data_IF_807864803294
#
_entry.id   IF_807864803294
#
_cell.length_a   1.000
_cell.length_b   1.000
_cell.length_c   1.000
_cell.angle_alpha   90.00
_cell.angle_beta   90.00
_cell.angle_gamma   90.00
#
_symmetry.space_group_name_H-M   'P 1'
#
loop_
_entity.id
_entity.type
_entity.pdbx_description
1 polymer ?
#
# COMPACT_ATOMS: atom_id res chain seq x y z
N UNK A 1 6.22 8.60 0.70
CA UNK A 1 5.59 9.53 1.30
C UNK A 1 5.94 8.66 3.15
N UNK A 2 7.20 8.25 3.07
CA UNK A 2 7.68 7.25 4.32
C UNK A 2 8.11 7.95 5.15
N UNK A 3 7.91 7.39 6.76
CA UNK A 3 7.94 8.73 7.87
C UNK A 3 9.81 9.09 7.56
N UNK A 4 10.90 7.95 7.72
CA UNK A 4 12.07 8.12 7.26
C UNK A 4 11.97 9.50 6.31
N UNK A 5 11.60 9.58 5.00
CA UNK A 5 11.61 10.23 4.14
C UNK A 5 10.20 11.63 4.50
N UNK A 6 10.47 12.19 5.72
CA UNK A 6 9.77 13.27 6.15
C UNK A 6 10.27 13.78 6.99
N UNK A 7 10.59 13.51 8.26
CA UNK A 7 11.09 13.83 9.39
C UNK A 7 12.58 13.84 9.79
N UNK A 8 13.44 14.76 9.46
CA UNK A 8 15.11 14.94 9.22
C UNK A 8 15.12 15.07 10.36
N UNK A 9 15.07 15.62 11.51
CA UNK A 9 15.27 15.17 13.00
C UNK A 9 13.61 15.12 13.83
N UNK A 10 14.13 14.93 14.96
CA UNK A 10 12.61 14.95 15.98
C UNK A 10 12.02 15.98 15.72
N UNK A 11 10.89 16.11 15.98
CA UNK A 11 9.92 16.75 15.77
C UNK A 11 9.71 17.71 14.30
N UNK A 12 10.88 17.52 13.88
CA UNK A 12 11.58 18.51 12.71
C UNK A 12 10.63 17.50 11.21
N UNK A 13 9.87 18.41 10.81
CA UNK A 13 9.38 17.71 9.04
C UNK A 13 9.99 18.58 7.78
N UNK A 14 9.97 17.89 7.06
CA UNK A 14 9.91 18.50 5.55
C UNK A 14 9.08 17.45 4.85
N UNK A 15 8.21 18.27 4.22
CA UNK A 15 6.99 18.05 3.11
C UNK A 15 7.60 18.28 1.27
N UNK A 16 8.46 19.03 1.13
CA UNK A 16 8.29 19.67 0.31
C UNK A 16 8.14 18.23 -0.84
N UNK A 17 9.58 17.27 -1.27
CA UNK A 17 9.25 16.45 -2.35
C UNK A 17 7.71 15.91 -2.27
N UNK A 18 6.90 15.83 -1.16
CA UNK A 18 5.82 15.29 -1.49
C UNK A 18 4.83 16.06 -1.86
N UNK A 19 4.68 17.76 -1.16
CA UNK A 19 4.17 18.45 -2.14
C UNK A 19 4.34 18.90 -4.20
N UNK A 20 5.46 18.41 -4.09
CA UNK A 20 5.39 18.84 -5.63
C UNK A 20 5.29 17.33 -6.15
N UNK A 21 5.15 16.17 -5.52
CA UNK A 21 4.38 14.79 -6.12
C UNK A 21 3.23 15.35 -5.91
N UNK A 22 2.07 16.22 -5.18
CA UNK A 22 1.30 16.04 -5.32
C UNK A 22 0.61 17.25 -6.79
N UNK A 23 0.96 17.92 -6.37
CA UNK A 23 0.96 19.40 -7.18
C UNK A 23 1.14 18.64 -8.97
N UNK A 24 2.23 17.75 -9.27
CA UNK A 24 2.06 16.85 -10.64
C UNK A 24 0.95 16.24 -10.37
N UNK A 25 0.78 15.23 -9.87
CA UNK A 25 -0.79 14.96 -9.88
C UNK A 25 -1.97 15.39 -10.01
N UNK A 26 -1.87 16.40 -9.40
CA UNK A 26 -2.98 17.52 -9.64
C UNK A 26 -2.57 17.93 -11.49
N UNK A 27 -1.76 18.45 -11.73
CA UNK A 27 -2.10 19.25 -12.84
C UNK A 27 -2.09 18.02 -14.12
N UNK A 28 -1.67 16.64 -13.71
CA UNK A 28 -2.14 15.90 -14.48
C UNK A 28 -3.53 14.54 -14.40
N UNK A 29 -4.59 15.46 -13.26
CA UNK A 29 -5.77 15.07 -13.40
C UNK A 29 -5.48 13.64 -12.64
N UNK A 30 -4.34 13.35 -11.65
CA UNK A 30 -4.27 12.36 -10.73
C UNK A 30 -4.63 12.05 -9.31
N UNK A 31 -4.86 10.97 -8.64
CA UNK A 31 -4.94 10.64 -7.41
C UNK A 31 -3.90 10.14 -6.92
N UNK A 32 -3.79 10.28 -5.68
CA UNK A 32 -2.79 9.46 -4.74
C UNK A 32 -3.00 8.96 -3.96
N UNK A 33 -2.55 7.49 -3.52
CA UNK A 33 -2.39 6.91 -2.22
C UNK A 33 -1.06 7.77 -1.31
N UNK A 34 -1.47 7.54 -0.36
CA UNK A 34 -0.45 8.24 1.02
C UNK A 34 0.46 6.68 1.26
N UNK A 35 1.50 6.62 0.98
CA UNK A 35 2.37 5.65 1.75
C UNK A 35 3.53 5.72 2.43
N UNK A 36 3.74 5.79 3.71
CA UNK A 36 2.60 5.36 4.67
C UNK A 36 3.02 5.84 5.90
N UNK A 37 2.12 6.17 7.06
CA UNK A 37 2.32 6.78 8.41
C UNK A 37 2.96 6.14 8.85
N UNK A 38 2.76 4.52 9.75
CA UNK A 38 3.71 3.68 10.20
C UNK A 38 3.99 2.25 9.90
N UNK A 39 5.97 2.29 9.61
CA UNK A 39 6.29 0.78 8.93
C UNK A 39 7.67 0.93 9.86
N UNK A 40 7.64 -0.52 10.30
CA UNK A 40 9.00 -1.21 11.03
C UNK A 40 10.24 -1.19 10.47
N UNK A 41 9.85 -1.26 9.11
CA UNK A 41 11.54 -1.15 7.58
C UNK A 41 11.77 0.48 7.90
N UNK A 42 10.92 1.69 7.37
CA UNK A 42 11.27 2.63 6.75
C UNK A 42 10.84 4.01 7.94
N UNK A 43 11.50 4.06 9.16
CA UNK A 43 11.28 5.11 9.92
C UNK A 43 12.49 5.74 10.24
N UNK A 44 12.29 6.97 10.76
CA UNK A 44 13.85 7.62 11.34
C UNK A 44 14.96 6.95 12.24
N UNK A 45 15.71 6.82 11.88
CA UNK A 45 17.05 6.11 12.58
C UNK A 45 17.07 5.77 13.86
N UNK A 46 16.68 7.44 14.54
CA UNK A 46 16.85 7.93 15.75
C UNK A 46 15.71 7.66 16.82
N UNK A 47 14.85 6.94 15.68
CA UNK A 47 13.89 6.12 16.64
C UNK A 47 14.17 4.92 16.76
N UNK A 48 14.81 4.00 15.67
CA UNK A 48 14.95 2.98 15.64
C UNK A 48 15.43 2.22 14.18
N UNK A 49 17.19 1.80 14.23
CA UNK A 49 17.16 1.68 12.96
C UNK A 49 16.16 0.73 12.57
N UNK A 50 16.55 -0.13 10.79
CA UNK A 50 15.99 -1.40 10.48
C UNK A 50 16.16 -2.11 10.83
N UNK A 51 14.94 -2.94 11.41
CA UNK A 51 15.26 -4.31 11.85
C UNK A 51 16.08 -4.16 13.97
N UNK A 52 15.77 -2.97 14.62
CA UNK A 52 15.70 -2.59 15.73
C UNK A 52 14.41 -3.80 16.32
N UNK A 53 14.54 -4.27 17.57
CA UNK A 53 13.37 -4.27 18.47
C UNK A 53 12.39 -3.72 19.09
N UNK A 54 12.86 -2.62 19.54
CA UNK A 54 12.64 -1.74 20.53
C UNK A 54 12.93 -0.57 20.27
N UNK A 55 12.66 0.46 21.01
CA UNK A 55 12.94 2.16 20.84
C UNK A 55 13.80 2.22 22.35
N UNK A 56 14.96 3.57 22.29
CA UNK A 56 15.05 3.55 24.08
C UNK A 56 13.86 4.77 24.31
N UNK A 57 13.02 5.37 23.53
CA UNK A 57 11.77 6.08 24.09
C UNK A 57 10.93 5.38 24.96
N UNK A 58 10.35 5.69 26.25
CA UNK A 58 9.44 5.03 26.92
C UNK A 58 7.90 4.85 25.67
N UNK A 59 7.16 3.84 26.12
CA UNK A 59 5.76 3.89 25.25
C UNK A 59 5.64 4.83 25.15
N UNK A 60 4.88 6.15 26.19
CA UNK A 60 4.23 6.98 25.90
C UNK A 60 4.82 8.06 25.19
N UNK A 61 6.31 8.11 25.12
CA UNK A 61 6.80 9.03 24.38
C UNK A 61 6.87 8.71 22.95
N UNK A 62 7.25 7.22 22.85
CA UNK A 62 7.30 7.13 21.02
C UNK A 62 5.80 6.72 20.67
N UNK A 63 4.45 7.01 21.95
CA UNK A 63 3.11 6.70 21.21
C UNK A 63 3.30 8.66 20.36
N UNK A 64 3.48 9.41 21.35
CA UNK A 64 3.42 10.93 21.26
C UNK A 64 4.18 11.20 19.95
N UNK A 65 5.02 10.37 19.60
CA UNK A 65 6.31 10.60 18.35
C UNK A 65 5.34 10.41 17.17
N UNK A 66 4.31 9.21 17.54
CA UNK A 66 3.87 8.47 16.14
C UNK A 66 2.91 9.55 16.08
N UNK A 67 1.72 10.11 17.16
CA UNK A 67 0.60 10.84 16.79
C UNK A 67 1.35 12.25 16.35
N UNK A 68 2.24 12.69 16.45
CA UNK A 68 2.94 14.00 16.09
C UNK A 68 3.39 13.95 14.50
N UNK A 69 3.45 12.71 14.10
CA UNK A 69 3.96 12.22 12.59
C UNK A 69 2.65 12.15 11.98
N UNK A 70 1.81 11.65 12.64
CA UNK A 70 -0.01 11.42 12.02
C UNK A 70 -0.31 12.94 11.66
N UNK A 71 -0.37 13.87 12.93
CA UNK A 71 -1.31 14.65 12.62
C UNK A 71 -0.09 15.60 11.92
N UNK A 72 0.96 16.19 12.10
CA UNK A 72 1.92 16.93 10.90
C UNK A 72 1.58 16.50 9.64
N UNK A 73 1.89 14.72 9.14
CA UNK A 73 1.40 14.81 7.90
C UNK A 73 -0.04 14.79 7.01
N UNK A 74 -1.03 14.67 8.03
CA UNK A 74 -1.98 15.20 7.67
C UNK A 74 -2.35 16.71 7.44
N UNK A 75 -2.22 17.34 8.70
CA UNK A 75 -1.68 18.70 8.40
C UNK A 75 -1.49 19.44 7.10
N UNK A 76 0.32 18.49 6.55
CA UNK A 76 0.43 19.61 5.74
C UNK A 76 0.18 19.02 4.46
N UNK A 77 -0.50 17.62 4.55
CA UNK A 77 -0.58 16.76 2.94
C UNK A 77 -2.37 16.80 3.43
N UNK A 78 -3.03 18.11 3.52
CA UNK A 78 -4.18 17.75 3.48
C UNK A 78 -5.39 18.06 2.10
N UNK A 79 -4.96 17.04 1.13
CA UNK A 79 -4.98 17.24 -0.07
C UNK A 79 -6.37 16.34 -0.90
N UNK A 80 -7.34 16.98 -1.49
CA UNK A 80 -8.09 15.95 -1.98
C UNK A 80 -7.68 15.08 -3.00
N UNK A 81 -6.31 15.44 -3.60
CA UNK A 81 -5.56 14.53 -4.70
C UNK A 81 -5.13 12.95 -3.98
N UNK A 82 -5.10 13.10 -2.71
CA UNK A 82 -4.83 12.27 -1.88
C UNK A 82 -6.14 11.37 -1.30
N UNK A 83 -6.46 10.30 -2.19
CA UNK A 83 -8.01 9.70 -1.46
C UNK A 83 -7.94 8.45 -0.37
N UNK A 84 -6.35 8.19 -0.55
CA UNK A 84 -6.19 6.90 0.64
C UNK A 84 -4.81 6.78 1.36
N UNK A 85 -4.61 6.43 2.93
CA UNK A 85 -3.65 6.76 3.62
C UNK A 85 -2.94 5.01 3.97
N UNK A 86 -2.09 4.58 3.63
CA UNK A 86 -1.18 3.61 4.27
C UNK A 86 -1.46 4.00 6.09
N UNK A 87 -1.97 3.24 6.98
CA UNK A 87 -2.00 3.79 7.80
C UNK A 87 -0.83 3.45 8.67
N UNK A 88 -0.79 1.60 8.60
CA UNK A 88 0.08 0.83 9.16
C UNK A 88 0.49 -0.02 7.88
N UNK A 89 1.49 -0.29 7.91
CA UNK A 89 2.38 -1.19 6.68
C UNK A 89 2.61 -2.78 7.64
N UNK A 90 2.36 -3.68 6.99
CA UNK A 90 3.35 -4.60 7.12
C UNK A 90 2.99 -5.40 8.48
N UNK A 91 1.81 -5.12 9.75
CA UNK A 91 2.28 -5.48 10.95
C UNK A 91 1.57 -6.97 11.32
N UNK A 92 1.49 -7.91 10.24
CA UNK A 92 1.40 -9.21 10.54
C UNK A 92 2.68 -10.04 10.45
N UNK A 93 3.25 -10.90 10.95
CA UNK A 93 4.16 -11.73 10.66
C UNK A 93 4.61 -12.84 9.89
N UNK A 94 5.39 -12.75 9.16
CA UNK A 94 5.45 -14.02 7.98
C UNK A 94 5.70 -15.41 8.68
N UNK A 95 5.74 -15.62 9.40
CA UNK A 95 5.70 -17.12 10.57
C UNK A 95 4.19 -17.43 10.34
N UNK A 96 3.44 -16.60 10.43
CA UNK A 96 1.83 -16.21 10.71
C UNK A 96 1.64 -16.56 12.23
N UNK A 97 2.29 -15.94 12.97
CA UNK A 97 2.27 -15.96 14.68
C UNK A 97 1.44 -15.20 15.05
N UNK A 98 1.18 -14.16 14.48
CA UNK A 98 0.11 -12.88 14.70
C UNK A 98 0.78 -11.76 14.24
N UNK A 99 0.55 -10.81 15.20
CA UNK A 99 1.33 -9.72 15.20
C UNK A 99 3.05 -9.78 15.04
N UNK A 100 3.50 -8.59 13.96
CA UNK A 100 5.10 -8.90 14.23
C UNK A 100 5.83 -8.35 15.22
N UNK A 101 6.31 -8.90 16.05
CA UNK A 101 7.10 -8.61 17.46
C UNK A 101 8.14 -7.38 16.79
N UNK A 102 7.68 -6.51 16.39
CA UNK A 102 8.69 -5.27 15.79
C UNK A 102 8.87 -4.07 16.98
N UNK A 103 9.65 -2.83 16.79
CA UNK A 103 10.01 -1.63 17.74
C UNK A 103 8.26 -0.96 17.99
N UNK A 104 6.48 -1.38 17.17
CA UNK A 104 5.99 -0.54 17.40
C UNK A 104 5.22 -1.64 18.48
N UNK A 105 4.89 -3.36 18.60
CA UNK A 105 4.82 -4.36 19.30
C UNK A 105 5.45 -3.92 20.44
N UNK A 106 6.96 -4.43 20.53
CA UNK A 106 7.71 -4.18 21.87
C UNK A 106 7.71 -3.08 22.52
N UNK A 107 7.28 -2.06 21.91
CA UNK A 107 7.37 -0.89 22.92
C UNK A 107 6.21 -0.17 23.44
N UNK A 108 5.07 -0.70 22.06
CA UNK A 108 3.42 0.04 22.90
C UNK A 108 2.43 -1.39 23.07
N UNK A 109 3.12 -2.32 22.93
CA UNK A 109 2.44 -3.51 23.31
C UNK A 109 1.41 -3.92 22.38
N UNK A 110 0.60 -4.96 22.50
CA UNK A 110 -0.42 -5.40 21.36
C UNK A 110 -1.31 -4.59 21.35
N UNK A 111 -1.76 -4.32 21.42
CA UNK A 111 -3.02 -2.99 21.40
C UNK A 111 -2.25 -2.00 20.22
N UNK A 112 -1.03 -1.81 19.61
CA UNK A 112 -0.73 -0.44 19.37
C UNK A 112 -0.82 -0.59 17.58
N UNK A 113 -1.82 -1.19 17.11
CA UNK A 113 -2.10 -0.92 15.85
C UNK A 113 -2.94 -0.06 16.30
N UNK A 114 -4.76 -0.68 17.26
CA UNK A 114 -5.58 0.13 17.20
C UNK A 114 -5.08 1.23 17.92
N UNK A 115 -4.00 1.79 18.35
CA UNK A 115 -3.55 2.49 18.46
C UNK A 115 -3.47 3.70 17.63
N UNK A 116 -2.89 3.44 16.70
CA UNK A 116 -2.37 4.27 15.58
C UNK A 116 -3.30 4.08 14.93
N UNK A 117 -4.38 3.46 14.54
CA UNK A 117 -5.26 3.89 13.62
C UNK A 117 -6.33 4.79 13.83
N UNK A 118 -6.64 4.83 15.40
CA UNK A 118 -7.30 5.67 16.51
C UNK A 118 -6.54 7.34 15.78
N UNK A 119 -5.32 7.46 16.32
CA UNK A 119 -4.83 8.52 16.41
C UNK A 119 -5.12 8.93 15.13
N UNK A 120 -4.78 8.14 13.91
CA UNK A 120 -4.97 8.29 12.65
C UNK A 120 -6.47 8.67 12.44
N UNK A 121 -7.36 8.31 12.75
CA UNK A 121 -9.24 8.75 12.94
C UNK A 121 -9.05 10.19 13.28
N UNK A 122 -8.35 10.20 13.94
CA UNK A 122 -8.36 11.46 14.99
C UNK A 122 -8.03 13.13 13.85
N UNK A 123 -7.58 12.21 13.02
CA UNK A 123 -6.88 13.82 12.19
C UNK A 123 -6.80 13.48 10.78
N UNK A 124 -7.41 12.29 10.11
CA UNK A 124 -7.58 11.93 8.68
C UNK A 124 -8.54 13.34 8.09
N UNK A 125 -8.37 13.68 7.34
CA UNK A 125 -9.14 14.62 6.63
C UNK A 125 -10.46 13.84 5.83
N UNK A 126 -11.41 14.71 5.93
CA UNK A 126 -12.75 14.66 5.30
C UNK A 126 -12.24 13.58 3.96
N UNK A 127 -13.06 12.60 3.89
CA UNK A 127 -12.97 11.55 2.65
C UNK A 127 -11.56 11.27 1.89
N UNK A 128 -10.60 11.05 3.28
CA UNK A 128 -9.26 10.40 2.78
C UNK A 128 -9.81 9.13 3.82
N UNK A 129 -9.75 7.82 3.05
CA UNK A 129 -9.99 6.43 3.53
C UNK A 129 -8.54 5.95 3.95
N UNK A 130 -8.70 5.45 5.24
CA UNK A 130 -7.65 4.43 5.95
C UNK A 130 -7.31 3.38 5.58
N UNK A 131 -6.22 2.79 5.45
CA UNK A 131 -5.91 1.14 4.85
C UNK A 131 -4.92 0.58 5.71
N UNK A 132 -5.28 -0.67 6.47
CA UNK A 132 -4.09 -1.58 6.60
C UNK A 132 -3.69 -2.03 5.27
N UNK A 133 -2.28 -2.09 5.01
CA UNK A 133 -1.48 -2.67 3.59
C UNK A 133 -0.43 -3.96 4.39
N UNK A 134 -0.49 -4.66 3.31
CA UNK A 134 0.82 -6.09 3.78
C UNK A 134 0.62 -6.87 2.63
N UNK A 135 1.85 -7.62 2.51
CA UNK A 135 1.84 -8.41 1.44
C UNK A 135 1.78 -9.84 1.84
N UNK A 136 2.14 -10.83 0.97
CA UNK A 136 1.61 -12.48 1.18
C UNK A 136 0.84 -12.35 1.84
N UNK A 137 -0.69 -12.17 1.97
CA UNK A 137 -1.88 -12.07 2.49
C UNK A 137 -2.52 -12.01 0.58
N UNK A 138 -1.84 -12.15 -0.13
CA UNK A 138 -2.61 -11.73 -1.74
C UNK A 138 -3.48 -12.68 -1.60
N UNK A 139 -3.37 -13.82 -1.31
CA UNK A 139 -3.67 -15.21 -1.49
C UNK A 139 -4.65 -15.62 -0.71
N UNK A 140 -5.38 -17.00 -0.43
CA UNK A 140 -5.58 -18.00 0.29
C UNK A 140 -4.98 -18.54 0.92
N UNK A 141 -4.56 -17.82 2.59
CA UNK A 141 -4.05 -18.83 3.73
C UNK A 141 -4.27 -18.18 4.79
N UNK A 142 -2.74 -18.86 5.52
CA UNK A 142 -2.99 -18.43 7.04
C UNK A 142 -2.49 -16.74 7.24
N UNK A 143 -1.62 -16.46 6.65
CA UNK A 143 -1.54 -14.87 6.30
C UNK A 143 -2.64 -13.87 6.12
N UNK A 144 -3.02 -14.41 5.22
CA UNK A 144 -4.54 -13.69 4.69
C UNK A 144 -5.39 -13.59 5.76
N UNK A 145 -5.92 -15.02 6.60
CA UNK A 145 -6.49 -14.94 7.61
C UNK A 145 -6.03 -14.08 9.04
N UNK A 146 -4.85 -13.99 9.26
CA UNK A 146 -4.74 -13.15 10.24
C UNK A 146 -4.48 -11.38 9.72
N UNK A 147 -4.67 -11.22 8.49
CA UNK A 147 -4.77 -9.93 8.55
C UNK A 147 -6.08 -9.84 8.30
N UNK A 148 -7.16 -11.03 7.44
CA UNK A 148 -8.44 -10.50 7.75
C UNK A 148 -9.33 -10.58 9.61
N UNK A 149 -8.61 -11.00 10.12
CA UNK A 149 -9.31 -11.27 11.76
C UNK A 149 -8.57 -9.77 11.83
N UNK A 150 -7.64 -8.84 11.87
CA UNK A 150 -6.93 -7.52 12.22
C UNK A 150 -7.41 -6.64 11.82
N UNK A 151 -8.35 -6.52 10.36
CA UNK A 151 -8.75 -6.07 9.54
C UNK A 151 -10.11 -5.78 10.23
N UNK A 152 -10.69 -7.05 10.66
CA UNK A 152 -12.17 -7.15 10.87
C UNK A 152 -12.18 -6.25 12.17
N UNK A 153 -11.18 -6.51 12.95
CA UNK A 153 -11.36 -5.93 14.60
C UNK A 153 -11.68 -4.46 14.05
N UNK A 154 -10.52 -4.01 13.53
CA UNK A 154 -10.59 -2.66 13.00
C UNK A 154 -11.53 -2.87 12.59
N UNK A 155 -12.52 -2.73 11.76
CA UNK A 155 -13.24 -2.35 10.97
C UNK A 155 -14.85 -2.48 12.16
N UNK A 156 -15.08 -2.96 13.09
CA UNK A 156 -15.59 -3.39 13.95
C UNK A 156 -15.80 -1.76 14.98
N UNK A 157 -14.74 -1.72 14.85
CA UNK A 157 -14.37 -0.45 15.53
C UNK A 157 -14.36 0.87 14.88
N UNK A 158 -14.61 0.84 14.01
CA UNK A 158 -14.81 1.72 13.19
C UNK A 158 -13.28 2.94 12.56
N UNK A 159 -12.43 1.80 12.76
CA UNK A 159 -11.17 2.51 12.59
C UNK A 159 -10.36 2.58 10.61
N UNK A 160 -10.71 1.79 10.59
CA UNK A 160 -10.04 1.03 9.33
C UNK A 160 -11.71 1.12 8.06
N UNK A 161 -10.92 1.75 6.60
CA UNK A 161 -11.95 1.63 5.39
C UNK A 161 -11.69 0.47 4.63
N UNK A 162 -10.43 0.14 4.48
CA UNK A 162 -9.64 -0.68 3.74
C UNK A 162 -9.26 -1.56 3.60
N UNK A 163 -8.80 -2.46 2.89
CA UNK A 163 -7.68 -3.35 2.78
C UNK A 163 -6.69 -3.15 1.51
N UNK A 164 -5.17 -3.12 1.70
CA UNK A 164 -4.24 -2.99 0.88
C UNK A 164 -3.64 -4.17 0.15
N UNK A 165 -4.27 -5.02 -0.54
CA UNK A 165 -3.00 -5.83 -1.16
C UNK A 165 -2.01 -5.42 -1.73
N UNK A 166 -0.62 -5.68 -1.36
CA UNK A 166 0.70 -5.42 -2.36
C UNK A 166 0.78 -6.03 -3.30
N UNK A 167 0.49 -7.17 -3.45
CA UNK A 167 0.24 -8.53 -4.89
C UNK A 167 1.98 -8.22 -5.20
N UNK A 168 2.96 -8.03 -4.39
CA UNK A 168 4.42 -9.34 -5.19
C UNK A 168 4.41 -10.08 -5.12
N UNK A 169 4.01 -11.19 -6.60
CA UNK A 169 3.67 -12.26 -6.91
C UNK A 169 4.88 -12.61 -7.46
N UNK A 170 5.11 -14.19 -8.17
CA UNK A 170 5.64 -14.40 -9.43
C UNK A 170 4.33 -15.09 -10.29
N UNK A 171 5.41 -15.08 -10.94
CA UNK A 171 4.72 -16.23 -12.41
C UNK A 171 4.04 -17.51 -12.32
N UNK A 172 4.30 -17.54 -11.68
CA UNK A 172 4.06 -18.93 -11.37
C UNK A 172 2.78 -18.97 -9.68
N UNK A 173 2.59 -18.05 -9.48
CA UNK A 173 1.57 -18.03 -8.38
C UNK A 173 0.58 -18.40 -8.28
N UNK A 174 0.22 -19.52 -7.13
CA UNK A 174 -1.23 -19.97 -7.42
C UNK A 174 -2.15 -19.38 -6.89
N UNK A 175 -2.71 -18.69 -7.42
CA UNK A 175 -3.87 -17.55 -7.74
C UNK A 175 -5.44 -18.08 -7.28
N UNK A 176 -5.99 -19.72 -6.73
CA UNK A 176 -7.15 -20.48 -6.66
C UNK A 176 -7.52 -19.72 -5.21
N UNK A 177 -8.77 -19.37 -5.39
CA UNK A 177 -9.83 -18.67 -4.27
C UNK A 177 -9.09 -17.00 -4.52
N UNK A 178 -8.64 -16.69 -5.02
CA UNK A 178 -8.33 -15.30 -5.01
C UNK A 178 -9.18 -14.63 -5.15
N UNK A 179 -10.65 -14.51 -5.92
CA UNK A 179 -11.85 -13.84 -6.00
C UNK A 179 -12.79 -13.64 -4.81
N UNK A 180 -12.53 -15.27 -4.32
CA UNK A 180 -13.26 -15.21 -3.10
C UNK A 180 -12.48 -14.32 -1.85
N UNK A 181 -10.90 -14.51 -1.96
CA UNK A 181 -10.27 -14.07 -0.82
C UNK A 181 -10.95 -12.45 -0.83
N UNK A 182 -10.72 -11.68 -2.17
CA UNK A 182 -11.42 -10.15 -1.85
C UNK A 182 -12.65 -9.76 -1.37
N UNK A 183 -13.87 -11.36 -1.89
CA UNK A 183 -15.11 -10.96 -1.46
C UNK A 183 -15.30 -11.11 -0.06
N UNK A 184 -14.55 -12.02 0.65
CA UNK A 184 -14.60 -12.04 2.18
C UNK A 184 -14.07 -11.27 3.12
N UNK A 185 -13.01 -9.95 2.19
CA UNK A 185 -12.98 -8.86 2.72
C UNK A 185 -13.76 -7.77 2.39
N UNK A 186 -14.80 -7.73 1.33
CA UNK A 186 -15.56 -6.92 0.91
C UNK A 186 -16.90 -6.98 1.89
N UNK A 187 -16.51 -7.93 1.91
CA UNK A 187 -18.68 -8.76 2.63
C UNK A 187 -18.42 -8.20 4.24
N UNK A 188 -17.00 -7.75 4.69
CA UNK A 188 -17.28 -7.05 6.47
C UNK A 188 -17.29 -5.63 5.69
N UNK A 189 -17.14 -5.23 4.62
CA UNK A 189 -17.89 -3.84 4.01
C UNK A 189 -16.38 -2.91 4.12
N UNK A 190 -15.14 -3.25 3.96
CA UNK A 190 -14.17 -2.42 3.68
C UNK A 190 -13.99 -2.34 2.16
N UNK A 191 -13.56 -1.38 1.83
CA UNK A 191 -12.73 -0.97 0.28
C UNK A 191 -11.69 -1.79 -0.14
N UNK A 192 -11.30 -2.26 -1.00
CA UNK A 192 -10.19 -3.12 -1.52
C UNK A 192 -9.41 -2.63 -2.39
N UNK A 193 -7.95 -2.28 -2.20
CA UNK A 193 -7.09 -2.12 -3.25
C UNK A 193 -6.06 -2.66 -3.65
N UNK A 194 -5.56 -2.72 -4.97
CA UNK A 194 -4.56 -3.79 -5.01
C UNK A 194 -3.62 -2.83 -4.85
N UNK A 195 -2.34 -2.66 -4.33
CA UNK A 195 -1.41 -1.09 -4.43
C UNK A 195 -0.04 -1.76 -4.36
N UNK A 196 0.39 -2.38 -5.04
CA UNK A 196 2.13 -2.29 -5.31
C UNK A 196 2.44 -3.84 -5.96
N UNK A 197 1.56 -4.05 -7.05
CA UNK A 197 0.92 -5.40 -8.10
C UNK A 197 2.65 -5.26 -8.86
N UNK A 198 3.56 -6.31 -8.91
CA UNK A 198 4.24 -6.57 -9.46
C UNK A 198 4.37 -8.19 -9.72
N UNK A 199 4.87 -9.01 -10.56
CA UNK A 199 4.99 -10.12 -11.14
C UNK A 199 6.53 -10.38 -11.50
N UNK A 200 7.13 -10.80 -10.57
CA UNK A 200 8.66 -11.35 -11.08
C UNK A 200 8.70 -13.20 -11.34
N UNK A 201 9.48 -13.19 -12.62
CA UNK A 201 9.66 -13.72 -13.23
C UNK A 201 10.41 -13.99 -14.77
N UNK A 202 10.51 -15.18 -15.69
CA UNK A 202 11.34 -15.24 -16.87
C UNK A 202 10.37 -15.36 -17.92
N UNK A 203 9.19 -15.84 -17.60
CA UNK A 203 8.41 -16.04 -18.92
C UNK A 203 7.43 -15.33 -18.91
N UNK A 204 7.53 -14.25 -19.37
CA UNK A 204 6.28 -13.14 -19.93
C UNK A 204 4.65 -13.53 -20.42
N UNK A 205 4.13 -14.65 -20.53
CA UNK A 205 3.17 -15.14 -21.06
C UNK A 205 2.26 -15.50 -19.56
N UNK A 206 3.34 -16.08 -18.41
CA UNK A 206 3.30 -16.68 -16.89
C UNK A 206 2.95 -15.05 -16.88
N UNK A 207 3.82 -14.20 -16.27
CA UNK A 207 3.57 -12.93 -15.92
C UNK A 207 2.30 -12.06 -16.29
N UNK A 208 1.72 -11.97 -17.49
CA UNK A 208 0.62 -11.91 -18.32
C UNK A 208 -0.32 -12.58 -17.97
N UNK A 209 -0.35 -13.82 -17.65
CA UNK A 209 -1.54 -14.82 -16.93
C UNK A 209 -2.11 -13.92 -15.82
N UNK A 210 -1.05 -14.03 -15.06
CA UNK A 210 -1.40 -13.84 -13.61
C UNK A 210 -1.49 -11.88 -13.65
N UNK A 211 -1.19 -11.10 -14.14
CA UNK A 211 -1.90 -9.54 -14.67
C UNK A 211 -3.06 -9.76 -14.50
N UNK A 212 -3.43 -10.60 -15.74
CA UNK A 212 -5.07 -10.66 -16.31
C UNK A 212 -5.97 -10.62 -15.35
N UNK A 213 -5.18 -11.98 -14.50
CA UNK A 213 -6.58 -13.05 -13.38
C UNK A 213 -6.90 -11.91 -12.43
N UNK A 214 -5.38 -11.34 -11.89
CA UNK A 214 -5.67 -10.03 -10.99
C UNK A 214 -6.80 -9.27 -11.12
N UNK A 215 -6.40 -7.86 -12.23
CA UNK A 215 -6.92 -7.06 -13.12
C UNK A 215 -8.41 -7.56 -13.14
N UNK A 216 -8.83 -9.00 -13.45
CA UNK A 216 -10.37 -9.54 -13.55
C UNK A 216 -10.54 -9.19 -12.30
N UNK A 217 -10.23 -10.17 -11.27
CA UNK A 217 -11.03 -10.19 -10.08
C UNK A 217 -11.01 -9.30 -9.46
N UNK A 218 -10.34 -7.74 -9.43
CA UNK A 218 -10.56 -6.79 -8.94
C UNK A 218 -11.71 -5.75 -9.95
N UNK A 219 -11.65 -5.92 -11.09
CA UNK A 219 -12.70 -5.61 -11.87
C UNK A 219 -13.82 -5.82 -11.45
N UNK A 220 -13.97 -7.31 -11.43
CA UNK A 220 -15.40 -7.96 -10.59
C UNK A 220 -15.77 -8.07 -8.98
N UNK A 221 -14.44 -7.45 -8.18
CA UNK A 221 -15.35 -7.13 -6.91
C UNK A 221 -15.97 -5.34 -7.33
N UNK A 222 -16.82 -5.05 -6.64
CA UNK A 222 -17.40 -3.83 -6.77
C UNK A 222 -16.62 -2.86 -5.54
N UNK A 223 -16.03 -3.28 -4.62
CA UNK A 223 -15.44 -2.76 -3.98
C UNK A 223 -13.99 -2.53 -3.74
N UNK A 224 -13.25 -3.43 -5.33
CA UNK A 224 -12.12 -3.34 -5.42
C UNK A 224 -12.20 -1.83 -6.60
N UNK A 225 -11.46 -1.06 -5.52
CA UNK A 225 -11.73 0.62 -6.18
C UNK A 225 -9.95 1.31 -6.70
N UNK A 226 -9.27 0.19 -6.52
CA UNK A 226 -7.86 1.14 -7.32
C UNK A 226 -6.97 -0.21 -8.09
N UNK A 227 -6.00 -0.26 -8.46
CA UNK A 227 -5.15 -1.27 -8.93
C UNK A 227 -3.85 -0.93 -9.61
N UNK A 228 -2.86 -0.86 -8.58
CA UNK A 228 -1.97 -0.13 -8.80
C UNK A 228 -0.68 -1.06 -8.71
N UNK A 229 0.33 -0.56 -9.87
CA UNK A 229 1.80 -1.39 -10.36
C UNK A 229 2.59 -0.91 -9.69
N UNK A 230 3.29 -1.38 -9.06
CA UNK A 230 4.82 -1.07 -8.41
C UNK A 230 5.68 -0.37 -9.11
N UNK A 231 5.79 0.75 -9.80
CA UNK A 231 6.60 0.76 -11.04
C UNK A 231 6.34 1.34 -12.49
N UNK A 232 7.30 1.24 -13.21
CA UNK A 232 6.70 1.39 -14.67
C UNK A 232 7.70 0.76 -15.48
N UNK A 233 9.13 0.99 -15.82
CA UNK A 233 10.21 0.19 -16.35
C UNK A 233 10.69 -0.87 -15.54
N UNK A 234 10.99 -2.21 -16.17
CA UNK A 234 11.82 -3.40 -15.52
C UNK A 234 12.98 -2.69 -14.78
N UNK A 235 13.71 -1.99 -15.31
CA UNK A 235 14.86 -1.26 -14.82
C UNK A 235 15.06 -0.37 -13.49
N UNK A 236 14.02 -0.08 -13.30
CA UNK A 236 13.50 0.84 -12.29
C UNK A 236 13.17 0.49 -10.82
N UNK A 237 12.37 -0.84 -11.43
CA UNK A 237 11.95 -2.18 -10.22
C UNK A 237 12.75 -2.30 -9.27
N UNK A 238 12.13 -2.13 -7.49
CA UNK A 238 12.83 -2.60 -6.97
C UNK A 238 13.17 -4.43 -6.98
N UNK A 239 12.70 -5.05 -7.55
CA UNK A 239 12.53 -6.13 -8.28
C UNK A 239 13.57 -6.31 -9.47
N UNK A 240 14.51 -5.57 -9.87
CA UNK A 240 15.14 -4.91 -11.33
C UNK A 240 15.14 -6.63 -12.24
N UNK A 241 16.38 -7.51 -11.38
CA UNK A 241 16.30 -8.81 -11.85
C UNK A 241 15.52 -9.59 -12.07
N UNK A 242 14.30 -9.72 -11.80
CA UNK A 242 12.92 -10.36 -12.23
C UNK A 242 12.11 -10.01 -12.83
N UNK A 243 12.59 -8.71 -13.99
CA UNK A 243 11.64 -8.04 -15.03
C UNK A 243 10.06 -7.90 -14.75
N UNK A 244 9.47 -7.22 -13.36
CA UNK A 244 8.06 -7.93 -12.54
C UNK A 244 7.60 -6.65 -13.55
N UNK A 245 7.71 -5.86 -14.50
CA UNK A 245 6.49 -4.56 -14.41
C UNK A 245 5.72 -4.67 -16.21
N UNK A 246 5.05 -4.43 -16.33
CA UNK A 246 3.96 -4.04 -17.71
C UNK A 246 5.09 -3.31 -18.94
N UNK A 247 6.36 -2.72 -18.37
CA UNK A 247 7.31 -2.18 -19.25
C UNK A 247 8.87 -2.99 -19.54
N UNK A 248 8.85 -3.02 -20.40
CA UNK A 248 10.66 -3.27 -20.47
C UNK A 248 11.86 -2.61 -19.95
N UNK A 249 13.12 -2.25 -19.99
CA UNK A 249 13.91 -1.66 -19.37
C UNK A 249 14.21 -0.15 -20.51
N UNK A 250 13.69 -0.48 -21.63
CA UNK A 250 13.19 0.59 -22.99
C UNK A 250 11.96 1.15 -23.14
N UNK A 251 11.08 1.02 -21.92
CA UNK A 251 9.55 1.18 -21.69
C UNK A 251 8.84 0.71 -23.12
N UNK A 252 9.53 -0.51 -23.72
CA UNK A 252 8.58 -1.05 -24.65
C UNK A 252 7.18 -1.84 -23.80
N UNK A 253 6.26 -2.13 -24.65
CA UNK A 253 5.17 -2.80 -23.82
C UNK A 253 5.08 -4.16 -23.71
N UNK A 254 5.53 -4.71 -23.08
CA UNK A 254 5.15 -6.72 -22.35
C UNK A 254 4.08 -6.88 -22.87
N UNK A 255 3.86 -8.43 -22.45
CA UNK A 255 2.35 -9.31 -23.00
C UNK A 255 1.75 -8.57 -21.30
N UNK A 256 2.54 -8.73 -20.56
CA UNK A 256 1.71 -8.37 -19.59
C UNK A 256 0.79 -6.33 -19.29
N UNK A 257 1.18 -5.87 -20.33
CA UNK A 257 0.47 -4.96 -20.36
C UNK A 257 -0.70 -4.82 -21.19
N UNK A 258 -0.99 -5.38 -22.41
CA UNK A 258 -1.63 -5.80 -23.04
C UNK A 258 -2.71 -6.62 -22.25
N UNK A 259 -2.45 -7.34 -21.38
CA UNK A 259 -3.38 -8.26 -20.79
C UNK A 259 -3.96 -7.67 -19.33
N UNK A 260 -3.25 -6.22 -18.87
CA UNK A 260 -4.16 -5.20 -17.84
C UNK A 260 -5.03 -4.44 -18.96
N UNK A 261 -4.99 -4.09 -19.89
CA UNK A 261 -5.50 -3.15 -20.34
C UNK A 261 -6.57 -3.64 -21.71
N UNK A 262 -6.20 -4.80 -21.72
CA UNK A 262 -7.93 -5.31 -22.07
C UNK A 262 -8.81 -5.41 -21.01
N UNK A 263 -8.51 -6.06 -19.98
CA UNK A 263 -9.70 -6.57 -19.15
C UNK A 263 -9.97 -5.02 -18.82
N UNK A 264 -9.12 -4.17 -18.51
CA UNK A 264 -9.65 -2.54 -18.45
C UNK A 264 -10.24 -1.85 -19.48
N UNK A 265 -9.99 -1.95 -20.53
CA UNK A 265 -10.68 -2.11 -21.61
C UNK A 265 -12.22 -2.53 -21.71
N UNK A 266 -12.37 -3.86 -21.94
CA UNK A 266 -13.37 -4.14 -22.01
C UNK A 266 -14.26 -4.17 -20.80
N UNK A 267 -14.36 -3.38 -19.27
CA UNK A 267 -15.20 -3.54 -18.78
C UNK A 267 -16.05 -2.24 -18.43
N UNK A 268 -16.30 -1.80 -19.40
CA UNK A 268 -17.27 -0.71 -19.47
C UNK A 268 -18.56 -0.66 -18.02
N UNK A 269 -18.32 -0.08 -17.02
CA UNK A 269 -19.26 0.46 -16.25
C UNK A 269 -19.06 1.39 -15.13
N UNK A 270 -17.25 1.19 -14.53
CA UNK A 270 -16.75 1.93 -12.96
C UNK A 270 -16.01 2.95 -13.33
N UNK A 271 -16.00 3.52 -12.76
CA UNK A 271 -15.59 4.73 -12.76
C UNK A 271 -14.23 4.46 -11.91
N UNK A 272 -13.27 4.02 -12.90
CA UNK A 272 -11.90 3.40 -12.83
C UNK A 272 -11.04 4.52 -12.71
N UNK A 273 -10.45 4.98 -11.53
CA UNK A 273 -9.62 5.95 -11.45
C UNK A 273 -7.76 5.23 -11.18
N UNK A 274 -7.34 4.57 -12.39
CA UNK A 274 -6.07 3.98 -12.24
C UNK A 274 -5.40 5.32 -12.42
N UNK A 275 -4.38 5.45 -11.95
CA UNK A 275 -3.07 6.01 -11.78
C UNK A 275 -1.90 5.46 -12.22
N UNK A 276 -0.94 5.37 -13.01
CA UNK A 276 -0.10 4.90 -12.51
C UNK A 276 0.69 5.82 -12.04
N UNK A 277 1.49 5.87 -10.41
CA UNK A 277 2.19 6.68 -9.40
C UNK A 277 3.69 6.23 -10.49
N UNK A 278 4.49 6.81 -11.13
CA UNK A 278 6.05 7.01 -11.70
C UNK A 278 6.49 7.39 -10.28
N UNK A 279 7.83 7.22 -9.86
CA UNK A 279 8.87 7.41 -8.99
C UNK A 279 9.72 7.78 -9.68
N UNK A 280 9.94 9.38 -10.06
CA UNK A 280 10.95 9.94 -10.70
C UNK A 280 12.10 9.50 -11.98
N UNK A 281 11.90 9.95 -12.80
CA UNK A 281 13.06 10.80 -13.51
C UNK A 281 12.20 11.81 -14.88
N UNK A 282 12.29 13.04 -14.59
CA UNK A 282 11.54 13.91 -15.53
C UNK A 282 11.89 13.68 -17.23
N UNK A 283 10.62 12.81 -18.01
CA UNK A 283 10.29 12.85 -18.89
C UNK A 283 8.70 12.52 -18.67
N UNK A 284 8.09 13.28 -19.46
CA UNK A 284 6.77 13.32 -19.94
C UNK A 284 6.56 12.09 -20.28
N UNK A 285 5.79 10.68 -19.74
CA UNK A 285 4.54 10.15 -20.16
C UNK A 285 3.96 9.35 -19.07
N UNK A 286 2.61 9.95 -19.11
CA UNK A 286 1.55 9.26 -18.41
C UNK A 286 0.37 9.37 -19.19
N UNK A 287 -0.36 8.19 -19.27
CA UNK A 287 -1.06 7.40 -20.44
C UNK A 287 -2.87 7.31 -19.36
#
# INVERSE_FOLDING_TARGET
>A
MKWQSHETSPGVFNFQQSLSEIAYAKQHGMKMRGHCLAWHNQMPSFYCTIGCAQTSLSASQFLAAIETRIQKTFAALNDPTIIARDVLNEAVADDVSGLKHDVFYNTLGPNYVSQIFSLARKYAPAGVKLFYNDYGCDTPGTKANQCFKLVSDLKAQGLVDGMGFQMHLSENQNLAGQADLFKKFSDIGVTIHVTEMDVGGSNQQQQASVFCTMATNCQQNPKCEAFVVWGVSDKDSWRASETPLLFDANLQKKPAFAACHDVIAKGHKVKTHLQFMCRQVGQEFCL
#
